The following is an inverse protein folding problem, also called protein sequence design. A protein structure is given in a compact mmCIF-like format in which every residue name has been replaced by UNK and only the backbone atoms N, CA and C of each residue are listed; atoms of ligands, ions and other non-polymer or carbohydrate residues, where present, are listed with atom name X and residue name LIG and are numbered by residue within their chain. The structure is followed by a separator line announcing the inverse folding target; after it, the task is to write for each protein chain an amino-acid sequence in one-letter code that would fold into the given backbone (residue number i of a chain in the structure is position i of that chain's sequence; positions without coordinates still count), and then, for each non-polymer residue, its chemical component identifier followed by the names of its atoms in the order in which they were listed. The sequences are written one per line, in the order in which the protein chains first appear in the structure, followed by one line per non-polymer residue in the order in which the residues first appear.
data_IF_297725462174
#
_entry.id   IF_297725462174
#
_cell.length_a   1.000
_cell.length_b   1.000
_cell.length_c   1.000
_cell.angle_alpha   90.00
_cell.angle_beta   90.00
_cell.angle_gamma   90.00
#
_symmetry.space_group_name_H-M   'P 1'
#
loop_
_entity.id
_entity.type
_entity.pdbx_description
1 polymer ?
#
# COMPACT_ATOMS: atom_id res chain seq x y z
N UNK A 1 -6.57 5.78 -14.94
CA UNK A 1 -6.39 5.77 -16.74
C UNK A 1 -5.47 5.05 -17.53
N UNK A 2 -4.15 5.80 -17.36
CA UNK A 2 -3.03 4.95 -18.25
C UNK A 2 -2.86 3.34 -18.49
N UNK A 3 -3.29 2.83 -17.18
CA UNK A 3 -2.85 1.33 -17.65
C UNK A 3 -4.49 0.73 -18.12
N UNK A 4 -5.16 1.46 -18.34
CA UNK A 4 -6.39 1.19 -19.20
C UNK A 4 -5.50 1.17 -20.92
N UNK A 5 -5.17 2.79 -21.10
CA UNK A 5 -4.56 3.15 -22.26
C UNK A 5 -3.49 2.59 -22.77
N UNK A 6 -2.72 1.68 -21.73
CA UNK A 6 -1.46 0.76 -21.96
C UNK A 6 -2.08 -0.53 -22.56
N UNK A 7 -3.29 -1.32 -22.14
CA UNK A 7 -3.78 -1.98 -22.77
C UNK A 7 -4.23 -2.87 -24.50
N UNK A 8 -4.76 -0.99 -24.46
CA UNK A 8 -4.67 -0.55 -25.65
C UNK A 8 -3.47 -0.56 -26.59
N UNK A 9 -2.18 -0.35 -26.16
CA UNK A 9 -1.25 -0.73 -26.85
C UNK A 9 -0.56 0.86 -27.21
N UNK A 10 -1.35 1.87 -26.54
CA UNK A 10 -1.04 3.36 -26.28
C UNK A 10 -0.13 3.66 -24.58
N UNK A 11 1.41 3.63 -25.40
CA UNK A 11 2.33 3.72 -24.34
C UNK A 11 3.28 4.90 -24.29
N UNK A 12 2.88 5.73 -25.43
CA UNK A 12 3.73 7.07 -25.61
C UNK A 12 3.09 8.58 -24.93
N UNK A 13 1.80 8.62 -25.48
CA UNK A 13 1.76 9.73 -24.20
C UNK A 13 1.21 9.55 -22.85
N UNK A 14 0.59 8.14 -22.54
CA UNK A 14 0.98 8.01 -20.72
C UNK A 14 2.31 8.28 -20.40
N UNK A 15 3.07 7.59 -20.88
CA UNK A 15 4.90 8.03 -20.45
C UNK A 15 5.44 9.52 -20.68
N UNK A 16 5.14 10.09 -21.76
CA UNK A 16 5.26 11.48 -21.42
C UNK A 16 4.87 12.22 -20.66
N UNK A 17 3.35 12.02 -20.33
CA UNK A 17 2.72 13.10 -19.10
C UNK A 17 3.16 12.85 -18.17
N UNK A 18 3.15 11.39 -17.73
CA UNK A 18 4.00 10.75 -16.45
C UNK A 18 5.05 12.03 -16.48
N UNK A 19 5.99 11.70 -17.07
CA UNK A 19 7.57 12.53 -17.01
C UNK A 19 7.01 14.16 -16.56
N UNK A 20 5.91 14.64 -17.49
CA UNK A 20 5.27 16.09 -16.92
C UNK A 20 4.80 16.20 -15.87
N UNK A 21 4.06 15.51 -15.59
CA UNK A 21 3.65 15.44 -14.17
C UNK A 21 4.92 15.70 -12.96
N UNK A 22 5.92 14.57 -13.07
CA UNK A 22 7.29 14.90 -12.06
C UNK A 22 7.47 16.16 -12.41
N UNK A 23 7.87 16.62 -13.13
CA UNK A 23 8.35 18.39 -13.89
C UNK A 23 7.47 18.94 -12.76
N UNK A 24 6.19 18.97 -12.59
CA UNK A 24 4.99 20.13 -12.67
C UNK A 24 5.19 19.77 -10.91
N UNK A 25 5.42 18.39 -10.36
CA UNK A 25 5.72 18.50 -8.99
C UNK A 25 6.71 19.23 -8.47
N UNK A 26 7.73 19.31 -8.84
CA UNK A 26 9.01 19.54 -8.77
C UNK A 26 8.96 21.04 -8.54
N UNK A 27 8.62 22.20 -9.98
CA UNK A 27 8.45 23.37 -9.70
C UNK A 27 7.20 23.76 -8.76
N UNK A 28 6.33 23.21 -8.20
CA UNK A 28 5.34 23.70 -7.58
C UNK A 28 5.80 23.13 -6.19
N UNK A 29 6.61 22.60 -5.58
CA UNK A 29 7.27 22.12 -4.62
C UNK A 29 8.18 23.44 -4.53
N UNK A 30 8.90 23.75 -5.39
CA UNK A 30 10.06 24.89 -5.62
C UNK A 30 9.32 26.20 -5.32
N UNK A 31 7.93 26.59 -5.84
CA UNK A 31 7.29 27.35 -5.89
C UNK A 31 6.58 27.61 -4.19
N UNK A 32 6.24 26.90 -3.47
CA UNK A 32 6.01 26.59 -2.08
C UNK A 32 7.01 26.99 -1.25
N UNK A 33 8.12 26.56 -1.28
CA UNK A 33 9.48 26.58 -0.66
C UNK A 33 10.28 28.06 -1.13
N UNK A 34 9.48 28.82 -2.30
CA UNK A 34 10.06 30.44 -2.36
C UNK A 34 9.14 31.32 -1.93
N UNK A 35 7.74 30.92 -1.95
CA UNK A 35 6.64 31.94 -0.73
C UNK A 35 6.86 31.82 0.55
N UNK A 36 7.10 30.25 1.03
CA UNK A 36 7.69 30.28 2.60
C UNK A 36 8.92 30.82 3.18
N UNK A 37 9.91 31.32 2.07
CA UNK A 37 11.09 32.01 2.72
C UNK A 37 10.83 33.26 2.93
N UNK A 38 11.16 34.04 3.73
CA UNK A 38 11.07 35.53 4.06
C UNK A 38 11.42 36.21 3.13
N UNK A 39 10.38 36.58 2.10
CA UNK A 39 10.52 38.13 1.29
C UNK A 39 11.00 39.31 1.79
N UNK A 40 12.01 40.08 1.60
CA UNK A 40 11.97 41.35 2.04
C UNK A 40 11.93 42.57 1.15
N UNK A 41 12.04 41.97 0.20
CA UNK A 41 11.70 43.28 -0.91
C UNK A 41 10.74 43.48 -1.72
N UNK A 42 10.20 43.72 -2.34
CA UNK A 42 9.15 43.91 -3.91
C UNK A 42 9.74 43.52 -4.73
N UNK A 43 11.39 43.97 -5.19
CA UNK A 43 12.43 42.89 -6.40
C UNK A 43 12.57 41.85 -6.45
N UNK A 44 12.70 41.52 -4.95
CA UNK A 44 12.77 39.76 -4.71
C UNK A 44 11.42 39.21 -5.15
N UNK A 45 10.30 39.94 -4.60
CA UNK A 45 9.14 39.01 -5.10
C UNK A 45 9.03 38.98 -7.04
N UNK A 46 9.05 40.24 -6.97
CA UNK A 46 9.04 39.84 -8.72
C UNK A 46 10.30 39.40 -9.47
N UNK A 47 10.83 38.69 -8.89
CA UNK A 47 12.15 37.65 -9.33
C UNK A 47 11.53 36.44 -9.30
N UNK A 48 11.45 36.10 -7.68
CA UNK A 48 10.73 35.09 -7.44
C UNK A 48 9.32 34.31 -8.43
N UNK A 49 8.63 35.84 -8.79
CA UNK A 49 7.05 35.89 -9.72
C UNK A 49 8.08 35.45 -11.14
N UNK A 50 8.68 35.87 -11.67
CA UNK A 50 9.60 35.81 -12.63
C UNK A 50 10.35 34.25 -13.33
N UNK A 51 10.82 33.67 -12.27
CA UNK A 51 11.84 33.13 -12.19
C UNK A 51 11.23 31.46 -12.18
N UNK A 52 10.31 31.63 -10.79
CA UNK A 52 9.53 30.57 -10.41
C UNK A 52 7.90 30.05 -10.84
N UNK A 53 7.23 30.97 -10.41
CA UNK A 53 6.50 31.06 -10.37
C UNK A 53 5.37 31.09 -12.03
N UNK A 54 6.09 31.96 -12.85
CA UNK A 54 5.11 32.08 -13.92
C UNK A 54 5.67 30.88 -14.53
N UNK A 55 6.94 30.12 -14.99
CA UNK A 55 7.45 29.02 -15.36
C UNK A 55 6.44 27.62 -14.96
N UNK A 56 6.07 28.25 -13.47
CA UNK A 56 5.24 26.70 -12.91
C UNK A 56 3.85 26.77 -13.53
N UNK A 57 3.32 28.24 -13.88
CA UNK A 57 1.86 28.41 -14.00
C UNK A 57 1.97 28.21 -16.26
N UNK A 58 3.19 28.01 -16.48
CA UNK A 58 3.22 28.04 -17.90
C UNK A 58 3.53 26.47 -18.40
N UNK A 59 3.98 25.68 -17.28
CA UNK A 59 4.10 24.07 -17.17
C UNK A 59 2.70 23.45 -17.21
N UNK A 60 1.86 23.90 -16.15
CA UNK A 60 0.63 23.38 -15.20
C UNK A 60 -0.24 24.07 -17.07
N UNK A 61 -0.34 25.16 -17.40
CA UNK A 61 -1.24 25.38 -18.49
C UNK A 61 -1.36 24.72 -19.66
N UNK A 62 0.39 24.13 -19.84
CA UNK A 62 0.80 23.30 -20.81
C UNK A 62 0.48 21.93 -21.05
N UNK A 63 0.14 21.83 -19.31
CA UNK A 63 -0.09 20.26 -19.46
C UNK A 63 -1.50 20.31 -19.16
N UNK A 64 -2.54 21.25 -18.81
CA UNK A 64 -4.08 21.20 -18.90
C UNK A 64 -4.30 21.29 -20.81
N UNK A 65 -3.76 21.47 -21.45
CA UNK A 65 -4.18 21.57 -22.79
C UNK A 65 -3.67 20.41 -23.31
N UNK A 66 -2.71 19.64 -22.42
CA UNK A 66 -2.29 18.15 -23.51
C UNK A 66 -3.03 17.44 -22.87
N UNK A 67 -3.65 17.28 -21.76
CA UNK A 67 -4.76 16.70 -21.25
C UNK A 67 -6.30 16.92 -22.01
N UNK A 68 -6.50 17.95 -22.16
CA UNK A 68 -8.12 18.51 -22.57
C UNK A 68 -8.02 17.89 -24.35
N UNK A 69 -6.55 18.63 -25.12
CA UNK A 69 -6.43 18.18 -26.55
C UNK A 69 -5.75 16.93 -26.83
N UNK A 70 -5.21 16.64 -26.04
CA UNK A 70 -4.72 14.69 -26.37
C UNK A 70 -5.24 13.41 -26.28
N UNK A 71 -4.91 13.85 -24.17
CA UNK A 71 -5.24 12.71 -23.92
C UNK A 71 -6.62 11.90 -23.64
N UNK A 72 -7.34 13.09 -23.10
CA UNK A 72 -9.13 13.28 -22.68
C UNK A 72 -10.03 12.43 -24.32
N UNK A 73 -9.43 13.60 -25.22
CA UNK A 73 -10.11 13.13 -26.57
C UNK A 73 -9.68 11.12 -27.41
N UNK A 74 -8.45 10.98 -26.75
CA UNK A 74 -7.71 9.62 -27.00
C UNK A 74 -7.77 8.68 -26.14
N UNK A 75 -8.87 8.86 -25.13
CA UNK A 75 -8.89 7.94 -23.97
C UNK A 75 -10.57 8.28 -24.16
N UNK A 76 -11.37 9.09 -24.38
CA UNK A 76 -12.60 8.66 -25.17
C UNK A 76 -13.38 8.30 -26.32
N UNK A 77 -12.02 8.11 -27.27
CA UNK A 77 -12.36 7.57 -28.27
C UNK A 77 -11.79 5.69 -28.18
N UNK A 78 -11.28 5.31 -27.43
CA UNK A 78 -10.38 4.18 -27.25
C UNK A 78 -10.87 3.38 -26.20
N UNK A 79 -11.41 4.01 -24.89
CA UNK A 79 -11.70 3.12 -23.71
C UNK A 79 -13.35 2.97 -23.99
N UNK A 80 -13.76 1.75 -23.37
CA UNK A 80 -14.88 1.10 -23.68
C UNK A 80 -15.59 1.75 -22.31
N UNK A 81 -16.87 1.84 -22.34
CA UNK A 81 -18.26 2.88 -20.98
C UNK A 81 -17.83 1.56 -19.71
N UNK A 82 -17.56 0.35 -19.61
CA UNK A 82 -16.21 -0.41 -18.90
C UNK A 82 -15.67 -0.37 -18.27
N UNK A 83 -14.69 0.32 -19.38
CA UNK A 83 -13.47 0.44 -18.61
C UNK A 83 -13.46 2.26 -17.82
N UNK A 84 -14.11 3.00 -18.77
CA UNK A 84 -14.88 3.86 -17.79
C UNK A 84 -15.26 3.47 -16.85
N UNK A 85 -16.30 2.99 -16.15
CA UNK A 85 -16.57 2.66 -15.30
C UNK A 85 -15.86 2.23 -14.27
N UNK A 86 -15.09 1.68 -14.45
CA UNK A 86 -13.68 1.11 -13.84
C UNK A 86 -12.92 2.08 -13.01
N UNK A 87 -12.32 2.87 -13.98
CA UNK A 87 -11.94 4.40 -13.66
C UNK A 87 -12.43 4.96 -12.54
N UNK A 88 -14.02 5.34 -12.94
CA UNK A 88 -15.11 5.83 -11.53
C UNK A 88 -15.13 5.34 -10.47
N UNK A 89 -15.05 3.56 -10.56
CA UNK A 89 -15.15 3.53 -9.00
C UNK A 89 -13.86 2.87 -8.24
N UNK A 90 -12.73 3.21 -9.12
CA UNK A 90 -11.48 3.64 -8.16
C UNK A 90 -10.93 4.92 -7.98
N UNK A 91 -11.93 5.60 -8.68
CA UNK A 91 -11.20 6.96 -8.25
C UNK A 91 -11.08 7.85 -6.76
N UNK A 92 -12.48 7.51 -6.16
CA UNK A 92 -12.63 7.29 -4.79
C UNK A 92 -11.33 7.31 -3.96
N UNK A 93 -10.75 6.43 -4.31
CA UNK A 93 -9.45 5.82 -3.53
C UNK A 93 -8.33 6.58 -3.50
N UNK A 94 -8.15 8.04 -4.49
CA UNK A 94 -6.85 8.72 -4.56
C UNK A 94 -7.96 10.20 -4.58
N UNK A 95 -9.31 10.27 -4.24
CA UNK A 95 -9.79 11.66 -4.02
C UNK A 95 -9.88 12.45 -5.82
N UNK A 96 -9.92 13.83 -5.42
CA UNK A 96 -10.38 14.89 -6.20
C UNK A 96 -9.57 15.83 -6.57
N UNK A 97 -9.16 16.79 -7.38
CA UNK A 97 -8.60 18.47 -7.36
C UNK A 97 -9.48 19.30 -7.00
N UNK A 98 -9.64 20.29 -5.97
CA UNK A 98 -10.40 21.64 -5.94
C UNK A 98 -12.04 20.96 -5.81
N UNK A 99 -12.37 20.02 -6.49
CA UNK A 99 -14.55 19.83 -6.26
C UNK A 99 -14.11 17.97 -6.27
N UNK A 100 -14.85 17.91 -5.18
CA UNK A 100 -15.61 15.88 -5.07
C UNK A 100 -16.81 16.53 -5.68
N UNK A 101 -17.10 15.59 -7.05
CA UNK A 101 -18.28 15.45 -7.50
C UNK A 101 -19.34 14.50 -6.49
N UNK A 102 -20.73 15.30 -6.09
CA UNK A 102 -21.62 14.01 -5.17
C UNK A 102 -22.55 13.20 -6.21
N UNK A 103 -22.50 13.26 -7.52
CA UNK A 103 -23.00 12.42 -7.92
C UNK A 103 -22.64 11.47 -8.53
N UNK A 104 -23.58 10.32 -8.47
CA UNK A 104 -23.04 8.99 -8.96
C UNK A 104 -23.26 8.59 -10.62
N UNK A 105 -22.34 8.38 -11.33
CA UNK A 105 -22.12 7.89 -12.67
C UNK A 105 -22.11 6.48 -12.97
N UNK A 106 -22.86 5.89 -13.38
CA UNK A 106 -23.04 4.62 -14.21
C UNK A 106 -23.31 4.72 -15.87
N UNK A 107 -22.87 3.49 -16.75
CA UNK A 107 -23.22 3.76 -18.01
C UNK A 107 -24.09 2.70 -18.63
N UNK A 108 -24.80 4.04 -19.79
CA UNK A 108 -26.20 3.56 -19.79
C UNK A 108 -26.08 2.66 -20.81
N UNK A 109 -27.33 2.04 -19.98
CA UNK A 109 -27.67 0.13 -20.42
C UNK A 109 -26.88 -1.17 -19.98
N UNK A 110 -25.93 -0.42 -18.67
CA UNK A 110 -25.23 -1.88 -18.25
C UNK A 110 -25.72 -2.80 -17.41
N UNK A 111 -26.04 -3.95 -17.67
CA UNK A 111 -25.82 -5.06 -16.96
C UNK A 111 -24.65 -5.19 -16.67
N UNK A 112 -24.29 -4.55 -15.24
CA UNK A 112 -22.71 -4.51 -14.38
C UNK A 112 -22.18 -6.20 -15.00
N UNK A 113 -22.29 -6.97 -15.89
CA UNK A 113 -21.62 -8.09 -15.58
C UNK A 113 -20.10 -7.55 -14.62
N UNK A 114 -20.05 -7.85 -13.72
CA UNK A 114 -19.03 -8.21 -13.17
C UNK A 114 -17.81 -8.70 -13.99
N UNK A 115 -17.07 -8.20 -14.38
CA UNK A 115 -15.90 -8.62 -15.01
C UNK A 115 -15.64 -10.39 -14.15
N UNK A 116 -15.99 -11.12 -15.05
CA UNK A 116 -15.30 -12.72 -15.34
C UNK A 116 -13.74 -12.56 -15.75
N UNK A 117 -13.33 -12.03 -14.91
CA UNK A 117 -11.57 -11.99 -14.58
C UNK A 117 -11.34 -13.60 -14.76
N UNK A 118 -11.48 -14.24 -15.68
CA UNK A 118 -10.21 -15.26 -15.77
C UNK A 118 -10.05 -16.51 -14.64
N UNK A 119 -11.29 -16.97 -14.67
CA UNK A 119 -11.24 -18.31 -13.87
C UNK A 119 -11.20 -18.91 -12.34
N UNK A 120 -12.10 -18.91 -11.71
CA UNK A 120 -12.43 -19.47 -9.92
C UNK A 120 -10.91 -19.95 -9.04
N UNK A 121 -9.85 -18.81 -8.93
CA UNK A 121 -8.92 -19.63 -8.03
C UNK A 121 -8.39 -17.91 -7.46
N UNK A 122 -8.43 -17.09 -8.07
CA UNK A 122 -8.17 -15.60 -7.57
C UNK A 122 -9.10 -15.19 -6.76
N UNK A 123 -7.46 -14.97 -5.20
CA UNK A 123 -8.62 -14.08 -4.02
C UNK A 123 -8.36 -12.86 -4.31
N UNK A 124 -9.77 -11.97 -4.68
CA UNK A 124 -9.97 -10.36 -4.43
C UNK A 124 -9.79 -9.67 -3.38
N UNK A 125 -8.98 -8.56 -3.33
CA UNK A 125 -9.37 -7.78 -2.55
C UNK A 125 -9.65 -6.18 -2.96
N UNK A 126 -9.49 -5.66 -2.06
CA UNK A 126 -10.19 -4.08 -2.46
C UNK A 126 -9.12 -3.27 -3.49
N UNK A 127 -8.04 -3.74 -3.01
CA UNK A 127 -6.58 -2.88 -3.70
C UNK A 127 -5.86 -3.85 -4.82
N UNK A 128 -6.62 -4.87 -4.68
CA UNK A 128 -5.91 -5.84 -6.57
C UNK A 128 -6.25 -7.03 -5.90
N UNK A 129 -5.67 -8.47 -6.69
CA UNK A 129 -6.09 -9.52 -6.86
C UNK A 129 -5.14 -10.20 -7.24
N UNK A 130 -4.87 -11.38 -6.42
CA UNK A 130 -4.06 -12.46 -6.36
C UNK A 130 -4.52 -14.22 -6.38
N UNK A 131 -3.38 -15.11 -7.56
CA UNK A 131 -4.06 -16.34 -7.13
C UNK A 131 -3.06 -16.98 -6.30
N UNK A 132 -3.78 -18.11 -5.59
CA UNK A 132 -3.35 -18.95 -4.59
C UNK A 132 -1.73 -18.79 -4.64
N UNK A 133 -1.01 -19.33 -5.60
CA UNK A 133 0.50 -19.22 -6.00
C UNK A 133 1.33 -17.71 -5.64
N UNK A 134 0.58 -16.95 -6.19
CA UNK A 134 1.13 -15.33 -5.86
C UNK A 134 1.08 -15.35 -4.54
N UNK A 135 0.18 -15.68 -3.82
CA UNK A 135 -0.10 -15.37 -2.76
C UNK A 135 0.97 -16.06 -1.75
N UNK A 136 0.75 -17.40 -1.87
CA UNK A 136 1.92 -18.23 -0.86
C UNK A 136 3.85 -17.73 -1.25
N UNK A 137 3.91 -17.65 -2.75
CA UNK A 137 4.73 -16.90 -2.84
C UNK A 137 5.37 -15.70 -2.05
N UNK A 138 4.16 -14.28 -1.92
CA UNK A 138 4.28 -13.21 -1.28
C UNK A 138 4.97 -13.79 -0.03
N UNK A 139 4.22 -14.55 0.59
CA UNK A 139 4.42 -15.04 2.53
C UNK A 139 5.90 -15.50 2.59
N UNK A 140 6.03 -16.12 1.59
CA UNK A 140 7.77 -16.70 1.13
C UNK A 140 8.68 -15.70 1.14
N UNK A 141 8.41 -14.44 0.58
CA UNK A 141 9.54 -13.78 0.30
C UNK A 141 9.33 -12.53 1.34
N UNK A 142 8.13 -12.64 1.93
CA UNK A 142 8.25 -10.84 3.08
C UNK A 142 9.34 -11.18 3.92
N UNK A 143 10.18 -9.91 4.61
CA UNK A 143 10.98 -10.28 5.69
C UNK A 143 10.60 -10.43 6.76
N UNK A 144 9.58 -11.09 6.90
CA UNK A 144 9.09 -10.97 8.57
C UNK A 144 8.45 -12.72 8.42
N UNK A 145 8.00 -12.95 9.57
CA UNK A 145 7.07 -14.57 9.56
C UNK A 145 5.94 -14.12 10.09
N UNK A 146 5.10 -14.79 9.71
CA UNK A 146 3.79 -14.04 10.20
C UNK A 146 3.00 -15.51 10.65
N UNK A 147 1.96 -15.37 11.87
CA UNK A 147 1.37 -16.69 12.17
C UNK A 147 -0.35 -15.56 12.13
N UNK A 148 -0.99 -15.81 11.79
CA UNK A 148 -2.58 -15.99 11.94
C UNK A 148 -3.51 -16.69 13.11
N UNK A 149 -4.25 -16.31 13.98
CA UNK A 149 -4.60 -16.98 15.04
C UNK A 149 -6.20 -16.58 14.75
N UNK A 150 -7.27 -17.25 14.05
CA UNK A 150 -8.48 -16.18 14.61
C UNK A 150 -9.44 -16.45 15.45
N UNK A 151 -10.63 -15.59 15.30
CA UNK A 151 -11.57 -15.44 16.78
C UNK A 151 -12.03 -16.45 17.70
N UNK A 152 -11.54 -17.86 17.41
CA UNK A 152 -11.56 -18.61 18.20
C UNK A 152 -10.61 -19.11 18.55
N UNK A 153 -9.62 -19.03 18.65
CA UNK A 153 -7.95 -18.63 19.28
C UNK A 153 -7.39 -20.20 18.67
N UNK A 154 -7.95 -20.37 17.17
CA UNK A 154 -6.92 -21.24 16.40
C UNK A 154 -6.14 -20.98 15.25
N UNK A 155 -5.16 -21.30 15.48
CA UNK A 155 -4.03 -21.31 14.47
C UNK A 155 -4.57 -21.50 13.33
N UNK A 156 -4.55 -20.92 12.27
CA UNK A 156 -5.10 -20.94 10.71
C UNK A 156 -4.19 -20.55 9.70
N UNK A 157 -2.89 -19.65 9.79
CA UNK A 157 -1.93 -19.99 8.95
C UNK A 157 -0.59 -19.24 9.91
N UNK A 158 0.09 -19.81 9.17
CA UNK A 158 1.58 -19.22 9.32
C UNK A 158 2.07 -19.40 7.66
N UNK A 159 3.42 -18.26 8.06
CA UNK A 159 4.00 -18.09 6.38
C UNK A 159 5.61 -18.98 6.91
N UNK A 160 5.66 -19.68 5.55
CA UNK A 160 6.64 -20.59 5.66
C UNK A 160 7.83 -19.94 5.05
N UNK A 161 8.41 -18.78 5.40
CA UNK A 161 9.92 -17.73 4.89
C UNK A 161 11.15 -19.16 5.46
N UNK A 162 11.98 -18.87 4.35
CA UNK A 162 13.45 -19.89 4.49
C UNK A 162 14.47 -19.62 5.95
N UNK A 163 13.85 -18.34 6.12
CA UNK A 163 14.60 -17.72 7.42
C UNK A 163 13.96 -17.33 9.09
N UNK A 164 12.78 -18.45 9.01
CA UNK A 164 11.78 -18.57 9.67
C UNK A 164 12.25 -18.24 11.49
N UNK A 165 12.12 -17.69 12.13
CA UNK A 165 13.02 -17.47 13.49
C UNK A 165 12.41 -18.62 14.46
N UNK A 166 11.03 -18.70 14.54
CA UNK A 166 10.39 -19.96 15.58
C UNK A 166 9.78 -20.97 14.80
N UNK A 167 10.25 -21.63 14.35
CA UNK A 167 10.46 -23.22 13.62
C UNK A 167 8.73 -23.66 13.80
N UNK A 168 7.54 -23.70 12.65
CA UNK A 168 6.69 -24.32 13.06
C UNK A 168 6.05 -25.74 12.28
N UNK A 169 5.34 -26.66 13.01
CA UNK A 169 4.99 -27.71 11.96
C UNK A 169 3.88 -27.26 11.95
N UNK A 170 3.19 -28.36 10.37
CA UNK A 170 1.90 -27.74 10.07
C UNK A 170 0.73 -28.67 11.05
N UNK A 171 1.07 -29.80 11.91
CA UNK A 171 0.56 -29.66 13.00
C UNK A 171 -0.09 -28.99 13.82
N UNK A 172 0.29 -27.75 13.86
CA UNK A 172 -0.29 -26.71 14.66
C UNK A 172 -1.50 -26.07 13.93
N UNK A 173 -2.04 -26.62 12.80
CA UNK A 173 -3.07 -25.81 12.28
C UNK A 173 -4.32 -26.49 12.56
N UNK A 174 -5.30 -25.59 13.24
CA UNK A 174 -6.54 -25.89 13.85
C UNK A 174 -6.31 -26.00 15.51
N UNK A 175 -5.50 -26.26 16.10
CA UNK A 175 -5.12 -25.93 17.23
C UNK A 175 -4.59 -24.57 18.14
N UNK A 176 -5.63 -25.38 19.30
CA UNK A 176 -5.78 -23.44 19.99
C UNK A 176 -4.42 -23.42 20.67
N UNK A 177 -4.13 -21.84 20.32
CA UNK A 177 -2.73 -21.46 20.30
C UNK A 177 -2.46 -21.33 21.86
N UNK A 178 -3.44 -21.39 22.72
CA UNK A 178 -2.52 -22.00 24.57
C UNK A 178 -1.95 -23.44 24.63
N UNK A 179 -2.30 -24.14 23.30
CA UNK A 179 -1.69 -25.36 23.17
C UNK A 179 -0.38 -25.35 22.82
N UNK A 180 0.08 -24.18 22.25
CA UNK A 180 1.03 -24.10 21.67
C UNK A 180 2.08 -23.59 21.86
N UNK A 181 2.81 -23.22 23.53
CA UNK A 181 2.90 -22.46 24.31
C UNK A 181 3.77 -22.86 25.10
N UNK A 182 4.97 -22.95 26.14
CA UNK A 182 5.14 -23.48 27.19
C UNK A 182 3.96 -22.93 28.53
N UNK A 183 3.87 -23.85 29.69
CA UNK A 183 2.67 -23.12 30.64
C UNK A 183 3.13 -22.14 31.49
N UNK A 184 4.47 -21.63 31.70
CA UNK A 184 4.90 -20.60 31.65
C UNK A 184 4.48 -19.27 31.24
N UNK A 185 3.88 -19.24 29.93
CA UNK A 185 4.04 -18.22 29.42
C UNK A 185 1.98 -18.23 28.92
N UNK A 186 1.68 -19.20 28.79
CA UNK A 186 -0.06 -19.15 28.51
C UNK A 186 -1.00 -18.04 29.43
N UNK A 187 -1.06 -17.76 30.06
CA UNK A 187 -1.20 -17.10 31.12
C UNK A 187 -1.10 -15.28 30.79
N UNK A 188 -0.01 -15.28 29.98
CA UNK A 188 0.36 -14.21 28.76
C UNK A 188 -0.18 -14.06 27.64
N UNK A 189 -0.43 -15.53 27.40
CA UNK A 189 -1.35 -15.51 25.49
C UNK A 189 -2.65 -15.27 26.05
N UNK A 190 -3.28 -15.99 27.22
CA UNK A 190 -4.74 -15.42 27.51
C UNK A 190 -4.59 -13.95 27.96
N UNK A 191 -3.71 -13.44 28.52
CA UNK A 191 -4.38 -11.95 28.88
C UNK A 191 -3.85 -11.05 27.52
N UNK A 192 -3.26 -11.12 26.39
CA UNK A 192 -3.13 -10.60 24.98
C UNK A 192 -4.91 -10.85 24.05
N UNK A 193 -4.86 -11.98 24.06
CA UNK A 193 -6.25 -12.78 23.44
C UNK A 193 -7.37 -11.72 24.46
N UNK A 194 -7.77 -11.82 25.69
CA UNK A 194 -8.66 -11.07 26.61
C UNK A 194 -8.90 -9.62 25.96
N UNK A 195 -7.65 -8.82 26.53
CA UNK A 195 -7.56 -7.38 25.84
C UNK A 195 -7.75 -7.32 24.06
N UNK A 196 -7.37 -8.00 23.20
CA UNK A 196 -7.87 -7.25 22.20
C UNK A 196 -9.32 -7.95 21.41
N UNK A 197 -9.40 -9.10 22.20
CA UNK A 197 -11.16 -9.41 21.96
C UNK A 197 -12.30 -8.43 22.83
N UNK A 198 -12.04 -7.93 23.93
CA UNK A 198 -12.63 -6.63 24.42
C UNK A 198 -12.10 -5.49 23.59
N UNK A 199 -11.17 -5.15 23.02
CA UNK A 199 -10.53 -4.04 22.49
C UNK A 199 -9.86 -3.06 23.65
N UNK A 200 -9.70 -3.41 24.38
CA UNK A 200 -8.82 -3.16 25.85
C UNK A 200 -7.48 -2.25 24.97
N UNK A 201 -7.34 -3.14 24.03
CA UNK A 201 -5.81 -3.34 23.57
C UNK A 201 -5.61 -3.78 21.94
N UNK A 202 -5.15 -3.15 20.77
CA UNK A 202 -4.68 -3.96 19.68
C UNK A 202 -3.87 -4.08 19.74
N UNK A 203 -2.32 -4.03 20.34
CA UNK A 203 -1.32 -4.14 19.75
C UNK A 203 -0.17 -4.92 21.36
N UNK A 204 0.53 -6.04 21.00
CA UNK A 204 1.43 -6.48 22.37
C UNK A 204 3.04 -6.41 21.30
N UNK A 205 4.25 -5.61 22.19
CA UNK A 205 5.39 -6.25 21.54
C UNK A 205 6.49 -6.28 22.85
N UNK A 206 7.01 -7.20 22.12
CA UNK A 206 8.65 -7.89 22.52
C UNK A 206 9.50 -7.99 21.71
N UNK A 207 10.47 -7.86 22.77
CA UNK A 207 11.99 -8.31 22.27
C UNK A 207 12.93 -9.17 22.50
N UNK A 208 13.80 -9.52 21.70
CA UNK A 208 14.91 -10.64 22.55
C UNK A 208 16.01 -10.04 22.02
N UNK A 209 16.97 -9.75 23.05
CA UNK A 209 18.19 -8.92 22.84
C UNK A 209 19.31 -9.84 22.20
N UNK A 210 18.92 -11.13 22.29
CA UNK A 210 20.05 -12.14 22.15
C UNK A 210 19.60 -13.38 22.05
N UNK A 211 19.07 -14.05 21.07
CA UNK A 211 18.23 -15.13 20.40
C UNK A 211 18.90 -15.90 18.92
N UNK A 212 20.02 -16.80 19.68
CA UNK A 212 21.42 -17.58 18.69
C UNK A 212 21.91 -16.34 18.04
N UNK A 213 22.17 -15.37 19.04
CA UNK A 213 22.89 -14.51 18.26
C UNK A 213 22.29 -13.22 17.32
N UNK A 214 20.88 -13.01 17.32
CA UNK A 214 19.92 -12.18 16.77
C UNK A 214 19.15 -11.31 17.82
N UNK A 215 18.74 -10.27 17.25
CA UNK A 215 17.82 -9.81 18.11
C UNK A 215 16.41 -9.87 17.22
N UNK A 216 15.57 -10.17 17.94
CA UNK A 216 14.45 -10.65 17.72
C UNK A 216 13.47 -9.72 17.90
N UNK A 217 12.52 -9.11 17.25
CA UNK A 217 11.22 -7.93 17.15
C UNK A 217 10.20 -9.11 17.16
N UNK A 218 9.08 -9.06 17.92
CA UNK A 218 7.74 -9.79 18.08
C UNK A 218 6.60 -8.72 18.28
N UNK A 219 6.04 -9.09 17.25
CA UNK A 219 4.42 -7.94 17.61
C UNK A 219 3.27 -9.10 17.37
N UNK A 220 2.38 -8.55 18.26
CA UNK A 220 1.22 -9.10 18.56
C UNK A 220 0.21 -8.05 18.16
N UNK A 221 -1.20 -8.52 16.87
CA UNK A 221 -1.57 -7.02 16.55
C UNK A 221 -3.41 -8.13 16.51
N UNK A 222 -3.96 -7.16 16.90
CA UNK A 222 -5.41 -7.59 16.39
C UNK A 222 -6.30 -7.24 15.40
N UNK A 223 -6.58 -7.63 14.63
CA UNK A 223 -7.45 -8.37 13.30
C UNK A 223 -8.53 -7.69 13.33
N UNK A 224 -9.13 -6.84 12.83
CA UNK A 224 -10.10 -6.45 13.19
C UNK A 224 -10.33 -6.06 11.66
N UNK A 225 -12.19 -6.75 10.97
CA UNK A 225 -12.53 -5.55 9.69
C UNK A 225 -13.21 -4.30 9.74
N UNK A 226 -14.03 -4.41 8.40
CA UNK A 226 -14.36 -2.84 8.08
C UNK A 226 -15.19 -2.51 9.62
N UNK A 227 -16.11 -3.13 9.94
CA UNK A 227 -17.41 -2.32 11.11
C UNK A 227 -15.82 -2.89 12.27
N UNK A 228 -14.91 -3.12 12.71
CA UNK A 228 -14.39 -3.06 14.12
C UNK A 228 -15.00 -4.52 14.67
N UNK A 229 -15.06 -5.24 13.97
CA UNK A 229 -15.68 -6.83 14.56
C UNK A 229 -13.94 -7.84 14.60
N UNK A 230 -13.86 -8.08 15.93
CA UNK A 230 -12.74 -8.87 15.82
C UNK A 230 -12.91 -10.22 15.35
N UNK A 231 -11.51 -10.42 14.24
CA UNK A 231 -11.31 -11.57 13.78
C UNK A 231 -10.00 -12.48 14.15
N UNK A 232 -8.95 -11.83 14.84
CA UNK A 232 -8.47 -12.73 15.23
C UNK A 232 -6.77 -11.72 15.57
N UNK A 233 -5.66 -12.70 15.92
CA UNK A 233 -4.58 -11.86 16.19
C UNK A 233 -3.43 -12.07 14.93
N UNK A 234 -2.98 -11.55 14.64
CA UNK A 234 -1.37 -11.82 13.70
C UNK A 234 0.05 -11.71 14.61
N UNK A 235 0.79 -12.71 14.52
CA UNK A 235 1.69 -12.73 15.15
C UNK A 235 2.85 -12.54 13.81
N UNK A 236 3.73 -10.83 14.50
CA UNK A 236 4.61 -10.59 12.86
C UNK A 236 6.01 -10.95 14.05
N UNK A 237 6.98 -11.61 13.54
CA UNK A 237 8.24 -12.16 14.15
C UNK A 237 9.40 -11.55 12.98
N UNK A 238 10.18 -10.92 13.45
CA UNK A 238 11.55 -9.81 12.79
C UNK A 238 12.78 -10.31 13.52
N UNK A 239 13.78 -11.01 12.51
CA UNK A 239 15.20 -10.49 12.99
C UNK A 239 15.35 -9.29 12.11
N UNK A 240 15.91 -8.43 13.29
CA UNK A 240 16.11 -6.91 12.83
C UNK A 240 17.68 -6.76 13.47
N UNK A 241 18.42 -7.61 13.30
CA UNK A 241 19.83 -7.35 13.62
C UNK A 241 20.78 -6.56 12.77
N UNK A 242 20.27 -6.38 11.49
CA UNK A 242 20.93 -6.03 10.18
C UNK A 242 20.51 -4.39 10.45
N UNK A 243 19.14 -4.43 10.67
CA UNK A 243 18.21 -2.86 10.40
C UNK A 243 18.99 -2.12 11.74
N UNK A 244 18.93 -3.04 12.90
CA UNK A 244 20.26 -1.90 13.84
C UNK A 244 21.15 -2.02 13.51
N UNK A 245 21.79 -2.19 12.62
CA UNK A 245 22.88 -1.54 12.25
C UNK A 245 23.28 -0.32 11.15
N UNK A 246 22.10 -0.11 10.22
CA UNK A 246 21.92 1.13 9.22
C UNK A 246 22.19 2.38 10.04
N UNK A 247 22.77 2.76 8.92
CA UNK A 247 23.33 4.49 9.96
C UNK A 247 23.63 5.29 8.71
N UNK A 248 23.03 6.73 8.40
CA UNK A 248 23.41 7.58 7.37
C UNK A 248 22.39 7.05 6.60
N UNK A 249 22.46 7.46 4.93
CA UNK A 249 21.17 7.20 3.84
C UNK A 249 21.93 6.49 2.94
N UNK A 250 21.04 5.25 2.46
CA UNK A 250 20.85 4.93 1.21
C UNK A 250 19.85 5.16 -0.07
N UNK A 251 20.11 6.21 -0.57
CA UNK A 251 18.97 7.31 -1.70
C UNK A 251 19.16 6.10 -3.01
N UNK A 252 20.46 5.22 -3.07
CA UNK A 252 20.85 5.39 -4.62
C UNK A 252 20.78 3.66 -4.99
N UNK A 253 21.03 2.91 -5.75
CA UNK A 253 21.03 1.15 -5.57
C UNK A 253 21.94 1.16 -5.49
N UNK A 254 22.41 -0.59 -4.47
CA UNK A 254 23.52 -1.13 -4.41
C UNK A 254 23.19 -1.94 -4.11
N UNK A 255 23.56 -3.14 -4.85
CA UNK A 255 23.89 -4.73 -4.42
C UNK A 255 24.52 -4.91 -3.23
N UNK A 256 24.65 -6.27 -2.67
CA UNK A 256 25.55 -6.60 -1.70
C UNK A 256 26.22 -7.75 -2.77
N UNK A 257 27.14 -7.74 -2.76
CA UNK A 257 27.95 -8.57 -4.09
C UNK A 257 28.06 -10.03 -2.91
N UNK A 258 27.45 -10.94 -3.59
CA UNK A 258 28.01 -12.23 -3.18
C UNK A 258 28.87 -12.86 -3.16
#
# INVERSE_FOLDING_TARGET
LFPFLEKHLITGPPKVMWGKHDEIRELLKNSFEALESPISTAEEMKSIVQLILAPTVEMLDGMIMKEEEILFPMAMDTLTDEEWYKVYQETPEFGYCLFDPEDEWQPSGAKVEKQEYVTADAIRLSSGAFNLAELEALFLHLPIDITFVDKNDKVRFFSHSPNRVFERNRSVIGRDVRMCHPPGSVHIVEQILADFKSGKENKAVFWMSNFKGRFIYIEYSAVRGKEGEYLGVVEVTQDITQMRKLEGDQRLLSYEHK
#
